data_IF_018552956346
#
_entry.id   IF_018552956346
#
_cell.length_a   1.000
_cell.length_b   1.000
_cell.length_c   1.000
_cell.angle_alpha   90.00
_cell.angle_beta   90.00
_cell.angle_gamma   90.00
#
_symmetry.space_group_name_H-M   'P 1'
#
loop_
_entity.id
_entity.type
_entity.pdbx_description
1 polymer ?
#
# COMPACT_ATOMS: atom_id res chain seq x y z
N UNK A 1 32.07 -3.04 -14.73
CA UNK A 1 33.19 -3.29 -14.95
C UNK A 1 33.70 -1.82 -13.69
N UNK A 2 34.38 -2.26 -12.75
CA UNK A 2 35.58 -0.78 -12.12
C UNK A 2 36.34 -0.57 -12.78
N UNK A 3 37.09 -1.47 -13.50
CA UNK A 3 38.62 -0.77 -13.87
C UNK A 3 38.37 -1.01 -15.52
N UNK A 4 39.12 0.20 -16.25
CA UNK A 4 39.77 -0.33 -17.69
C UNK A 4 40.81 -1.14 -17.89
N UNK A 5 41.16 -1.73 -19.11
CA UNK A 5 42.06 -2.47 -19.80
C UNK A 5 43.64 -1.59 -19.59
N UNK A 6 44.53 -2.03 -19.08
CA UNK A 6 45.69 -1.16 -18.97
C UNK A 6 45.64 -0.27 -17.64
N UNK A 7 44.76 -0.25 -16.79
CA UNK A 7 44.85 0.49 -15.53
C UNK A 7 45.73 0.05 -13.86
N UNK A 8 46.65 -0.04 -13.61
CA UNK A 8 47.28 0.04 -12.93
C UNK A 8 46.22 0.49 -11.28
N UNK A 9 46.29 -0.97 -11.14
CA UNK A 9 45.35 -0.89 -9.58
C UNK A 9 46.73 -1.35 -8.49
N UNK A 10 46.09 -0.20 -7.63
CA UNK A 10 47.24 -0.48 -6.25
C UNK A 10 46.60 -1.81 -5.39
N UNK A 11 47.10 -2.33 -5.09
CA UNK A 11 46.46 -3.37 -3.83
C UNK A 11 47.16 -2.82 -2.56
N UNK A 12 46.25 -1.62 -1.78
CA UNK A 12 46.32 -1.28 -0.50
C UNK A 12 45.30 -2.09 0.06
N UNK A 13 45.23 -1.74 1.50
CA UNK A 13 44.27 -2.25 2.67
C UNK A 13 43.25 -3.22 2.33
N UNK A 14 42.87 -2.62 1.29
CA UNK A 14 41.08 -3.41 0.49
C UNK A 14 41.14 -3.57 -1.09
N UNK A 15 41.34 -5.34 -1.62
CA UNK A 15 41.30 -5.36 -2.96
C UNK A 15 39.65 -5.00 -3.44
N UNK A 16 39.89 -4.32 -4.44
CA UNK A 16 39.50 -3.78 -5.51
C UNK A 16 38.72 -5.02 -6.40
N UNK A 17 37.02 -4.41 -6.55
CA UNK A 17 36.07 -5.23 -7.02
C UNK A 17 36.49 -4.97 -8.46
N UNK A 18 36.74 -5.71 -9.22
CA UNK A 18 36.83 -6.19 -10.70
C UNK A 18 35.34 -6.11 -11.58
N UNK A 19 34.33 -7.18 -11.28
CA UNK A 19 33.33 -7.42 -11.87
C UNK A 19 32.21 -7.53 -10.57
N UNK A 20 31.05 -7.44 -10.93
CA UNK A 20 30.08 -7.86 -10.28
C UNK A 20 29.07 -8.61 -10.75
N UNK A 21 29.05 -9.94 -10.63
CA UNK A 21 28.00 -10.98 -11.41
C UNK A 21 26.45 -10.56 -10.74
N UNK A 22 25.72 -10.55 -11.80
CA UNK A 22 23.94 -10.79 -10.46
C UNK A 22 23.31 -11.72 -11.39
N UNK A 23 22.95 -12.75 -10.92
CA UNK A 23 21.47 -13.60 -11.45
C UNK A 23 20.14 -12.75 -11.62
N UNK A 24 20.12 -12.58 -12.78
CA UNK A 24 18.98 -11.41 -12.89
C UNK A 24 17.57 -12.78 -12.74
N UNK A 25 17.61 -14.29 -12.88
CA UNK A 25 16.93 -15.12 -12.35
C UNK A 25 16.17 -15.14 -10.91
N UNK A 26 17.15 -14.81 -9.75
CA UNK A 26 16.71 -14.83 -8.36
C UNK A 26 16.81 -13.43 -7.93
N UNK A 27 15.91 -12.72 -8.73
CA UNK A 27 15.59 -11.01 -7.88
C UNK A 27 14.33 -11.54 -7.09
N UNK A 28 14.74 -10.55 -6.19
CA UNK A 28 13.72 -10.57 -4.64
C UNK A 28 13.47 -9.01 -4.54
N UNK A 29 11.95 -9.05 -4.08
CA UNK A 29 12.23 -7.79 -3.53
C UNK A 29 12.03 -7.33 -2.12
N UNK A 30 12.72 -6.36 -1.59
CA UNK A 30 12.99 -6.13 -0.29
C UNK A 30 11.79 -5.13 0.27
N UNK A 31 11.11 -5.51 1.24
CA UNK A 31 10.23 -4.24 1.58
C UNK A 31 10.80 -3.83 3.22
N UNK A 32 10.75 -2.46 3.45
CA UNK A 32 10.78 -2.08 4.81
C UNK A 32 9.73 -2.31 5.51
N UNK A 33 9.52 -2.65 6.40
CA UNK A 33 7.49 -2.90 7.22
C UNK A 33 7.87 -1.92 8.51
N UNK A 34 6.93 -1.05 8.93
CA UNK A 34 7.23 -0.47 10.15
C UNK A 34 6.90 -1.43 11.06
N UNK A 35 7.44 -1.05 12.52
CA UNK A 35 6.99 -1.90 13.51
C UNK A 35 5.84 -2.39 13.93
N UNK A 36 4.90 -1.24 13.61
CA UNK A 36 3.70 -0.81 14.09
C UNK A 36 2.72 -1.78 13.17
N UNK A 37 2.90 -2.38 12.49
CA UNK A 37 2.67 -3.12 10.79
C UNK A 37 3.08 -4.48 10.69
N UNK A 38 3.99 -4.82 11.33
CA UNK A 38 5.05 -5.94 11.03
C UNK A 38 4.15 -6.97 11.50
N UNK A 39 3.49 -6.79 12.75
CA UNK A 39 2.40 -7.95 13.46
C UNK A 39 1.08 -8.53 12.62
N UNK A 40 1.15 -7.88 11.78
CA UNK A 40 0.17 -8.27 10.37
C UNK A 40 0.45 -8.88 9.39
N UNK A 41 2.22 -9.12 9.22
CA UNK A 41 2.70 -9.34 8.11
C UNK A 41 2.72 -11.38 8.56
N UNK A 42 2.75 -11.90 7.51
CA UNK A 42 2.84 -13.61 7.61
C UNK A 42 3.36 -13.99 6.44
N UNK A 43 4.63 -14.73 6.23
CA UNK A 43 4.73 -15.56 5.42
C UNK A 43 3.49 -16.08 4.41
N UNK A 44 3.74 -16.02 2.74
CA UNK A 44 3.12 -16.69 2.03
C UNK A 44 1.66 -15.65 1.77
N UNK A 45 1.74 -14.42 2.59
CA UNK A 45 0.78 -13.36 2.20
C UNK A 45 0.74 -12.92 0.64
N UNK A 46 -0.36 -12.63 -0.10
CA UNK A 46 -0.08 -12.44 -1.35
C UNK A 46 0.56 -10.83 -1.18
N UNK A 47 1.12 -10.32 -2.74
CA UNK A 47 2.01 -9.03 -2.45
C UNK A 47 1.54 -8.59 -3.82
N UNK A 48 1.56 -7.47 -4.09
CA UNK A 48 1.10 -6.46 -5.62
C UNK A 48 2.47 -5.28 -5.13
N UNK A 49 3.08 -5.25 -6.59
CA UNK A 49 4.06 -3.99 -6.44
C UNK A 49 3.99 -3.70 -7.81
N UNK A 50 4.97 -2.54 -7.76
CA UNK A 50 4.71 -1.61 -9.27
C UNK A 50 6.05 -0.72 -8.83
N UNK A 51 6.97 -0.64 -10.07
CA UNK A 51 8.25 0.26 -9.88
C UNK A 51 8.00 1.16 -10.82
N UNK A 52 9.35 2.35 -10.39
CA UNK A 52 8.84 3.59 -10.84
C UNK A 52 8.89 3.37 -12.81
N UNK A 53 9.77 3.09 -13.65
CA UNK A 53 10.02 2.91 -14.72
C UNK A 53 8.50 2.36 -15.13
N UNK A 54 7.89 1.56 -14.41
CA UNK A 54 6.52 0.67 -15.08
C UNK A 54 5.57 0.86 -14.29
N UNK A 55 5.16 1.76 -13.95
CA UNK A 55 4.22 2.56 -13.42
C UNK A 55 2.61 2.09 -12.80
N UNK A 56 1.96 1.37 -14.53
CA UNK A 56 1.02 1.33 -14.94
C UNK A 56 1.00 -0.62 -14.62
N UNK A 57 1.94 -1.31 -14.36
CA UNK A 57 2.31 -2.52 -14.35
C UNK A 57 2.35 -2.99 -13.01
N UNK A 58 1.27 -3.81 -12.83
CA UNK A 58 0.93 -4.64 -11.56
C UNK A 58 2.11 -5.92 -11.93
N UNK A 59 2.95 -6.29 -10.50
CA UNK A 59 3.77 -7.41 -10.54
C UNK A 59 3.47 -7.82 -9.41
N UNK A 60 2.90 -9.11 -9.08
CA UNK A 60 2.57 -10.15 -8.19
C UNK A 60 3.34 -10.60 -7.79
N UNK A 61 3.52 -10.91 -6.20
CA UNK A 61 4.73 -11.77 -5.29
C UNK A 61 4.02 -12.35 -4.38
N UNK A 62 4.86 -12.72 -3.09
CA UNK A 62 4.28 -13.60 -2.16
C UNK A 62 5.34 -13.34 -1.37
N UNK A 63 5.14 -13.20 0.04
CA UNK A 63 5.67 -13.16 1.34
C UNK A 63 6.38 -14.37 1.05
N UNK A 64 7.93 -14.30 1.16
CA UNK A 64 8.54 -15.77 1.46
C UNK A 64 9.45 -15.65 2.63
N UNK A 65 9.82 -14.65 3.52
CA UNK A 65 10.40 -14.69 4.54
C UNK A 65 10.33 -13.10 5.03
N UNK A 66 10.44 -13.14 7.24
CA UNK A 66 10.38 -11.94 7.41
C UNK A 66 11.68 -12.07 8.13
N UNK A 67 12.84 -11.13 8.49
CA UNK A 67 13.65 -10.77 8.91
C UNK A 67 13.51 -10.59 10.30
N UNK A 68 13.94 -11.58 11.35
CA UNK A 68 13.87 -11.20 12.84
C UNK A 68 14.58 -9.46 13.37
N UNK A 69 15.37 -9.54 12.47
CA UNK A 69 16.12 -8.58 13.13
C UNK A 69 15.91 -7.10 12.34
N UNK A 70 15.57 -5.84 13.32
CA UNK A 70 15.16 -4.98 12.66
C UNK A 70 16.15 -3.94 12.11
N UNK A 71 16.00 -2.96 11.69
CA UNK A 71 17.12 -2.09 10.48
C UNK A 71 16.20 -0.81 11.08
N UNK A 72 17.59 0.37 11.52
CA UNK A 72 17.25 1.57 11.73
C UNK A 72 17.22 2.63 10.15
N UNK A 73 16.05 3.06 9.81
CA UNK A 73 16.09 3.54 8.40
C UNK A 73 15.57 5.15 8.82
N UNK A 74 15.73 6.15 8.45
CA UNK A 74 15.36 7.35 8.42
C UNK A 74 15.19 7.59 10.03
N UNK A 75 15.80 6.87 10.88
CA UNK A 75 15.43 6.92 12.75
C UNK A 75 14.13 6.50 13.33
N UNK A 76 13.14 5.57 11.56
CA UNK A 76 12.47 4.55 11.87
C UNK A 76 12.77 3.40 12.12
N UNK A 77 11.95 2.49 13.10
CA UNK A 77 12.64 0.87 13.37
C UNK A 77 11.47 0.33 11.91
N UNK A 78 12.58 -0.46 11.54
CA UNK A 78 11.70 -1.26 10.48
C UNK A 78 12.21 -2.38 10.16
N UNK A 79 10.82 -3.60 9.75
CA UNK A 79 11.81 -5.05 9.39
C UNK A 79 11.76 -5.41 8.22
N UNK A 80 12.83 -5.71 7.36
CA UNK A 80 12.69 -7.04 6.34
C UNK A 80 11.67 -7.74 5.81
N UNK A 81 11.40 -7.36 4.88
CA UNK A 81 10.61 -8.54 4.19
C UNK A 81 10.60 -9.24 3.12
N UNK A 82 11.17 -10.10 2.54
CA UNK A 82 11.79 -10.59 1.20
C UNK A 82 10.23 -11.14 0.92
N UNK A 83 9.91 -10.65 -0.68
CA UNK A 83 8.90 -10.79 -1.35
C UNK A 83 9.60 -11.90 -2.51
N UNK A 84 9.19 -13.14 -3.03
CA UNK A 84 9.23 -13.82 -4.01
C UNK A 84 8.45 -13.25 -5.31
N UNK A 85 9.08 -12.92 -6.60
CA UNK A 85 8.62 -12.39 -7.35
C UNK A 85 7.92 -13.55 -8.46
N UNK A 86 6.50 -13.86 -9.67
CA UNK A 86 6.38 -14.31 -10.20
C UNK A 86 6.60 -13.96 -10.98
N UNK A 87 7.37 -15.76 -11.67
CA UNK A 87 8.20 -15.68 -13.00
C UNK A 87 8.29 -15.09 -14.03
N UNK A 88 6.63 -14.70 -14.08
CA UNK A 88 6.09 -14.17 -15.51
C UNK A 88 6.69 -13.35 -15.93
N UNK A 89 7.19 -11.90 -15.23
CA UNK A 89 7.23 -10.28 -15.65
C UNK A 89 8.66 -10.12 -14.62
N UNK A 90 9.52 -11.37 -15.07
CA UNK A 90 10.67 -10.77 -14.00
C UNK A 90 11.69 -10.54 -14.82
N UNK A 91 11.91 -11.06 -16.20
CA UNK A 91 12.90 -10.18 -17.14
C UNK A 91 12.55 -8.54 -17.33
N UNK A 92 11.69 -8.20 -16.79
CA UNK A 92 11.58 -6.29 -16.71
C UNK A 92 11.89 -5.90 -15.82
N UNK A 93 12.25 -6.27 -15.10
CA UNK A 93 12.80 -6.11 -13.87
C UNK A 93 14.45 -5.90 -13.97
N UNK A 94 14.60 -4.99 -13.36
CA UNK A 94 16.49 -4.66 -13.00
C UNK A 94 16.72 -4.88 -11.71
N UNK A 95 17.85 -5.08 -11.50
CA UNK A 95 18.40 -4.88 -9.91
C UNK A 95 18.33 -3.38 -9.40
N UNK A 96 17.90 -3.20 -7.85
CA UNK A 96 18.60 -1.67 -7.59
C UNK A 96 16.88 -0.66 -7.91
N UNK A 97 15.58 -1.36 -8.77
CA UNK A 97 15.08 -0.45 -9.20
C UNK A 97 14.01 -0.56 -7.49
N UNK A 98 13.26 0.95 -7.74
CA UNK A 98 12.27 1.09 -6.70
C UNK A 98 10.76 0.39 -6.69
N UNK A 99 10.70 0.21 -5.64
CA UNK A 99 9.20 -0.80 -5.68
C UNK A 99 8.14 -0.69 -4.72
N UNK A 100 6.62 -0.03 -5.15
CA UNK A 100 5.66 0.35 -4.36
C UNK A 100 5.13 -1.11 -3.83
N UNK A 101 5.10 -1.19 -3.14
CA UNK A 101 4.26 -2.53 -2.07
C UNK A 101 3.25 -2.90 -1.73
N UNK A 102 2.37 -3.51 -2.09
CA UNK A 102 1.07 -3.81 -1.70
C UNK A 102 0.55 -5.23 -0.94
N UNK A 103 1.32 -5.36 0.51
CA UNK A 103 0.54 -7.09 0.55
C UNK A 103 -0.98 -6.55 1.20
N UNK A 104 -1.44 -7.91 1.06
CA UNK A 104 -2.54 -8.47 1.17
C UNK A 104 -3.09 -8.87 2.53
N UNK A 105 -3.35 -8.57 3.88
CA UNK A 105 -3.13 -8.90 5.31
C UNK A 105 -4.03 -9.61 6.12
N UNK A 106 -5.02 -9.44 4.51
CA UNK A 106 -6.47 -10.39 4.76
C UNK A 106 -7.41 -10.04 3.97
N UNK A 107 -8.58 -10.89 3.99
CA UNK A 107 -9.71 -10.80 3.32
C UNK A 107 -10.88 -11.41 3.65
N UNK A 108 -11.90 -10.29 3.34
CA UNK A 108 -13.24 -10.92 3.95
C UNK A 108 -14.26 -10.59 2.92
N UNK A 109 -14.71 -12.34 2.74
CA UNK A 109 -15.39 -12.00 1.66
C UNK A 109 -17.09 -12.05 1.77
N UNK A 110 -17.72 -11.28 1.42
CA UNK A 110 -19.25 -11.09 1.82
C UNK A 110 -19.40 -9.68 2.60
N UNK A 111 -18.39 -9.23 2.96
CA UNK A 111 -18.23 -8.03 3.78
C UNK A 111 -19.21 -7.08 3.31
N UNK A 112 -20.31 -6.74 4.45
CA UNK A 112 -20.81 -5.68 3.92
C UNK A 112 -19.97 -3.55 4.31
N UNK A 113 -19.82 -3.46 3.25
CA UNK A 113 -19.03 -1.92 2.87
C UNK A 113 -19.55 -0.85 2.87
N UNK A 114 -19.12 0.22 3.39
CA UNK A 114 -19.40 1.94 2.18
C UNK A 114 -18.70 2.83 2.75
N UNK A 115 -18.43 3.81 1.92
CA UNK A 115 -17.41 4.55 1.58
C UNK A 115 -16.77 5.46 2.93
N UNK A 116 -15.44 5.63 3.12
CA UNK A 116 -15.36 6.31 4.45
C UNK A 116 -16.41 7.41 4.50
N UNK A 117 -16.41 8.16 3.77
CA UNK A 117 -16.96 9.52 3.44
C UNK A 117 -18.36 9.35 3.83
N UNK A 118 -19.28 7.95 4.05
CA UNK A 118 -20.69 7.94 4.91
C UNK A 118 -20.76 7.89 5.99
N UNK A 119 -19.33 7.53 6.64
CA UNK A 119 -19.00 7.83 8.36
C UNK A 119 -19.20 9.18 8.25
N UNK A 120 -19.66 9.28 9.57
CA UNK A 120 -20.01 10.28 10.58
C UNK A 120 -19.89 9.49 11.96
N UNK A 121 -19.28 10.74 13.05
CA UNK A 121 -18.79 10.23 14.02
C UNK A 121 -19.05 11.53 15.05
N UNK A 122 -19.79 11.54 16.00
CA UNK A 122 -19.78 12.27 17.16
C UNK A 122 -19.48 11.79 18.38
N UNK A 123 -18.44 12.17 19.42
CA UNK A 123 -17.71 11.52 20.00
C UNK A 123 -17.45 10.09 19.67
N UNK A 124 -17.86 9.09 20.49
CA UNK A 124 -17.68 7.65 20.96
C UNK A 124 -18.35 7.26 19.80
N UNK A 125 -20.01 7.60 19.65
CA UNK A 125 -20.47 7.56 18.71
C UNK A 125 -20.11 7.46 16.88
N UNK A 126 -20.61 6.02 16.50
CA UNK A 126 -20.63 6.18 14.58
C UNK A 126 -21.64 5.74 13.87
N UNK A 127 -22.16 6.61 13.18
CA UNK A 127 -23.44 6.56 12.14
C UNK A 127 -23.12 7.10 11.02
N UNK A 128 -24.13 6.44 9.81
CA UNK A 128 -24.33 7.46 8.78
C UNK A 128 -25.73 7.82 8.42
N UNK A 129 -25.52 8.50 7.54
CA UNK A 129 -27.17 9.25 7.14
C UNK A 129 -27.80 8.00 6.60
N UNK A 130 -29.14 7.34 6.46
CA UNK A 130 -30.10 6.88 5.50
C UNK A 130 -31.02 7.54 5.16
N UNK A 131 -31.89 7.56 4.02
CA UNK A 131 -32.81 8.04 3.70
C UNK A 131 -33.77 6.90 4.08
N UNK A 132 -35.00 7.13 4.38
CA UNK A 132 -36.27 6.55 4.43
C UNK A 132 -37.06 7.22 4.64
N UNK A 133 -38.15 6.67 3.40
CA UNK A 133 -39.39 7.13 3.07
C UNK A 133 -39.45 9.02 3.03
N UNK A 134 -38.30 9.54 2.33
CA UNK A 134 -37.70 10.31 1.86
C UNK A 134 -37.31 11.94 2.78
N UNK A 135 -37.11 11.05 4.30
CA UNK A 135 -36.52 11.68 5.30
C UNK A 135 -35.11 11.07 5.61
N UNK A 136 -34.21 11.86 5.47
CA UNK A 136 -33.15 11.75 6.19
C UNK A 136 -32.83 11.53 7.64
N UNK A 137 -32.49 10.15 7.79
CA UNK A 137 -32.12 10.08 9.63
C UNK A 137 -31.29 9.23 9.80
N UNK A 138 -30.22 9.77 10.84
CA UNK A 138 -28.82 9.19 11.43
C UNK A 138 -29.03 7.57 12.11
N UNK A 139 -28.04 6.97 11.67
CA UNK A 139 -28.93 5.64 11.89
C UNK A 139 -27.02 4.88 12.47
N UNK A 140 -27.11 4.39 13.91
CA UNK A 140 -25.92 4.27 14.64
C UNK A 140 -25.45 2.76 13.89
N UNK A 141 -23.98 2.96 13.68
CA UNK A 141 -23.85 1.47 12.60
C UNK A 141 -22.41 1.33 13.20
N UNK A 142 -21.96 -0.45 14.09
CA UNK A 142 -20.98 -0.56 13.83
C UNK A 142 -19.94 -0.87 13.10
N UNK A 143 -18.46 -0.58 13.36
CA UNK A 143 -17.71 -0.63 11.74
C UNK A 143 -16.76 -1.84 12.57
N UNK A 144 -15.88 -2.14 11.28
CA UNK A 144 -15.13 -3.49 11.30
C UNK A 144 -13.75 -2.99 10.41
N UNK A 145 -13.29 -3.65 9.62
CA UNK A 145 -12.16 -3.69 9.20
C UNK A 145 -11.98 -2.17 8.08
N UNK A 146 -11.31 -1.66 8.15
CA UNK A 146 -10.92 -0.76 6.74
C UNK A 146 -9.97 -0.82 5.51
N UNK A 147 -10.18 -0.60 4.46
CA UNK A 147 -9.65 -1.03 3.37
C UNK A 147 -9.54 0.04 2.48
N UNK A 148 -8.22 1.68 2.82
CA UNK A 148 -8.08 2.65 1.92
C UNK A 148 -9.53 3.33 1.68
N UNK A 149 -10.19 3.35 0.94
CA UNK A 149 -11.71 3.84 0.34
C UNK A 149 -12.87 3.80 1.45
N UNK A 150 -13.13 2.34 1.91
CA UNK A 150 -14.03 1.46 2.47
C UNK A 150 -13.68 1.56 3.92
N UNK A 151 -15.02 0.95 3.93
CA UNK A 151 -14.52 0.69 5.53
C UNK A 151 -16.43 -0.45 5.47
N UNK A 152 -15.18 -1.61 6.53
CA UNK A 152 -16.58 -2.68 7.20
C UNK A 152 -17.36 -2.46 8.07
N UNK A 153 -18.99 -2.71 7.42
CA UNK A 153 -20.04 -2.17 8.44
C UNK A 153 -20.43 -4.07 9.24
N UNK A 154 -20.44 -4.04 10.45
CA UNK A 154 -20.78 -5.16 11.26
C UNK A 154 -21.86 -5.48 11.56
N UNK A 155 -22.90 -4.04 11.72
CA UNK A 155 -23.99 -3.98 11.87
C UNK A 155 -24.80 -2.78 11.80
N UNK A 156 -25.76 -2.30 11.89
CA UNK A 156 -26.75 -1.18 11.76
C UNK A 156 -27.14 -1.17 10.11
N UNK A 157 -26.32 -1.89 9.42
CA UNK A 157 -26.96 -1.30 8.06
C UNK A 157 -27.08 -3.24 7.14
N UNK A 158 -28.62 -2.66 6.41
CA UNK A 158 -28.07 -4.09 5.43
C UNK A 158 -27.92 -4.03 4.10
N UNK A 159 -28.10 -5.29 2.92
CA UNK A 159 -27.59 -4.92 1.84
C UNK A 159 -28.61 -4.28 1.28
N UNK A 160 -28.20 -3.69 0.00
CA UNK A 160 -29.47 -2.87 -0.56
C UNK A 160 -30.26 -1.23 0.10
N UNK A 161 -29.88 -1.25 0.96
CA UNK A 161 -29.89 0.45 1.85
C UNK A 161 -29.47 1.73 1.17
N UNK A 162 -30.24 2.58 1.02
CA UNK A 162 -29.51 4.03 0.46
C UNK A 162 -29.10 4.71 1.69
N UNK A 163 -27.82 4.98 1.33
CA UNK A 163 -26.56 5.72 2.69
C UNK A 163 -26.76 7.07 1.96
N UNK A 164 -26.89 8.39 2.71
CA UNK A 164 -26.39 9.84 2.31
C UNK A 164 -24.82 9.51 2.12
N UNK A 165 -24.00 10.23 1.32
CA UNK A 165 -22.79 10.37 0.90
C UNK A 165 -22.88 11.76 0.89
N UNK A 166 -22.18 12.53 2.24
CA UNK A 166 -22.03 14.14 2.43
C UNK A 166 -21.61 14.76 1.19
N UNK A 167 -22.38 15.60 0.45
CA UNK A 167 -21.79 16.22 -0.52
C UNK A 167 -20.71 17.03 -0.46
N UNK A 168 -19.42 17.02 -1.22
CA UNK A 168 -18.67 18.41 -1.00
C UNK A 168 -19.64 19.44 -1.48
N UNK A 169 -19.63 20.22 -0.94
CA UNK A 169 -19.77 21.43 -1.71
C UNK A 169 -19.18 22.28 -2.27
N UNK A 170 -19.23 21.73 -3.52
CA UNK A 170 -18.31 22.49 -4.26
C UNK A 170 -18.39 23.96 -4.10
N UNK A 171 -17.89 24.75 -3.20
CA UNK A 171 -18.83 26.27 -3.50
C UNK A 171 -18.08 27.19 -4.94
N UNK A 172 -18.97 26.70 -5.88
CA UNK A 172 -18.42 27.50 -7.09
C UNK A 172 -18.46 29.26 -6.43
N UNK A 173 -17.59 29.12 -6.62
CA UNK A 173 -17.09 30.89 -6.56
C UNK A 173 -16.92 31.63 -7.61
N UNK A 174 -18.81 32.49 -7.82
CA UNK A 174 -19.11 33.03 -8.46
C UNK A 174 -17.55 34.27 -9.10
N UNK A 175 -17.52 34.39 -10.11
CA UNK A 175 -16.52 35.37 -10.82
C UNK A 175 -17.16 36.66 -10.89
N UNK A 176 -17.04 37.50 -10.00
CA UNK A 176 -17.50 38.73 -9.76
C UNK A 176 -16.49 39.74 -11.26
N UNK A 177 -17.38 39.59 -12.22
CA UNK A 177 -16.94 40.47 -13.19
C UNK A 177 -17.39 41.97 -12.60
N UNK A 178 -15.96 42.21 -12.70
CA UNK A 178 -16.00 44.31 -12.39
C UNK A 178 -16.12 44.67 -13.56
N UNK A 179 -17.27 45.31 -13.94
CA UNK A 179 -17.60 46.44 -14.77
C UNK A 179 -16.60 47.55 -14.81
N UNK A 180 -15.55 48.31 -15.65
CA UNK A 180 -15.10 49.46 -16.17
C UNK A 180 -16.23 49.32 -17.24
#
# INVERSE_FOLDING_TARGET
>A
MSTQEGETVAASMSAPTFITLIDLRKLEVTVFVDETDIGRIKVGQKAMFTVDTYSNNFFKGKVREIHPKAVIKDNVVNYEVILDIEKKNISKLRPEMTANVVITTGTRKNALTIPKSAVKRDGKKTFTVMEVNGKLIDRSIELGWRDGKVIEVKSGLKDGERFGIPNKIISTKKKRRRRR
#
